data_IF_648408709776
#
_entry.id   IF_648408709776
#
_cell.length_a   1.000
_cell.length_b   1.000
_cell.length_c   1.000
_cell.angle_alpha   90.00
_cell.angle_beta   90.00
_cell.angle_gamma   90.00
#
_symmetry.space_group_name_H-M   'P 1'
#
loop_
_entity.id
_entity.type
_entity.pdbx_description
1 polymer ?
#
# COMPACT_ATOMS: atom_id res chain seq x y z
N UNK A 1 8.23 3.86 -9.42
CA UNK A 1 7.50 5.34 -9.50
C UNK A 1 8.19 6.23 -8.86
N UNK A 2 8.44 7.94 -9.31
CA UNK A 2 9.22 8.06 -8.46
C UNK A 2 7.68 8.80 -7.50
N UNK A 3 7.80 8.56 -6.12
CA UNK A 3 6.45 9.16 -5.33
C UNK A 3 6.74 10.73 -4.82
N UNK A 4 5.89 11.33 -4.68
CA UNK A 4 6.24 12.78 -4.68
C UNK A 4 6.03 12.84 -3.12
N UNK A 5 6.48 13.97 -2.25
CA UNK A 5 6.68 14.72 -0.79
C UNK A 5 5.70 13.91 -0.52
N UNK A 6 4.32 14.20 -0.99
CA UNK A 6 3.14 14.29 0.05
C UNK A 6 2.40 12.74 -0.38
N UNK A 7 2.75 11.76 -1.43
CA UNK A 7 2.50 10.69 -1.16
C UNK A 7 3.59 10.02 -0.35
N UNK A 8 5.03 10.17 -0.22
CA UNK A 8 5.73 9.63 0.62
C UNK A 8 5.33 9.66 2.13
N UNK A 9 4.83 11.05 2.93
CA UNK A 9 4.45 11.44 3.67
C UNK A 9 3.25 10.66 4.31
N UNK A 10 2.32 10.16 3.08
CA UNK A 10 0.82 9.29 3.63
C UNK A 10 1.66 7.88 3.43
N UNK A 11 2.31 7.43 3.09
CA UNK A 11 2.98 6.27 3.06
C UNK A 11 3.44 6.10 4.54
N UNK A 12 4.41 7.18 5.17
CA UNK A 12 5.06 6.68 5.99
C UNK A 12 4.69 7.07 7.54
N UNK A 13 3.02 7.98 7.24
CA UNK A 13 2.51 8.39 8.24
C UNK A 13 2.42 7.50 9.24
N UNK A 14 2.64 8.02 10.55
CA UNK A 14 2.39 6.85 11.41
C UNK A 14 1.02 6.09 11.31
N UNK A 15 0.67 4.74 11.74
CA UNK A 15 -0.63 3.94 11.38
C UNK A 15 -1.40 3.82 13.10
N UNK A 16 -2.13 4.67 12.49
CA UNK A 16 -3.07 5.34 14.18
C UNK A 16 -4.34 5.39 13.94
N UNK A 17 -5.52 5.17 14.23
CA UNK A 17 -7.07 5.62 14.34
C UNK A 17 -7.71 5.38 12.52
N UNK A 18 -8.65 6.65 12.29
CA UNK A 18 -8.49 6.92 10.91
C UNK A 18 -7.75 8.01 10.15
N UNK A 19 -7.57 7.83 9.15
CA UNK A 19 -6.79 8.27 8.35
C UNK A 19 -7.58 8.48 6.82
N UNK A 20 -7.32 9.83 5.86
CA UNK A 20 -8.06 10.25 4.69
C UNK A 20 -7.55 10.62 4.24
N UNK A 21 -7.30 9.84 2.64
CA UNK A 21 -6.67 10.21 1.31
C UNK A 21 -7.63 10.71 0.34
N UNK A 22 -7.31 11.72 0.07
CA UNK A 22 -8.33 12.79 -1.21
C UNK A 22 -7.37 12.78 -2.34
N UNK A 23 -8.47 13.35 -3.52
CA UNK A 23 -7.59 13.69 -5.10
C UNK A 23 -8.72 13.64 -6.20
N UNK A 24 -8.28 14.48 -7.15
CA UNK A 24 -9.05 13.72 -8.56
C UNK A 24 -8.50 12.31 -8.91
N UNK A 25 -8.86 12.15 -9.80
CA UNK A 25 -8.48 10.94 -10.63
C UNK A 25 -7.19 10.87 -11.44
N UNK A 26 -6.52 10.17 -11.40
CA UNK A 26 -4.84 10.24 -11.97
C UNK A 26 -4.21 10.97 -11.12
N UNK A 27 -4.22 11.29 -9.27
CA UNK A 27 -3.27 11.60 -8.56
C UNK A 27 -2.68 10.97 -8.11
N UNK A 28 -2.52 9.11 -8.97
CA UNK A 28 -1.84 8.36 -8.21
C UNK A 28 -1.95 7.88 -6.32
N UNK A 29 -3.47 7.77 -6.05
CA UNK A 29 -4.32 7.54 -5.01
C UNK A 29 -3.85 5.67 -4.58
N UNK A 30 -4.59 5.12 -5.58
CA UNK A 30 -4.51 3.93 -5.90
C UNK A 30 -3.07 3.43 -5.71
N UNK A 31 -2.05 3.59 -6.42
CA UNK A 31 -0.66 3.15 -6.30
C UNK A 31 -0.07 3.91 -4.99
N UNK A 32 -0.24 4.96 -4.29
CA UNK A 32 0.53 5.36 -2.81
C UNK A 32 -0.73 4.29 -2.01
N UNK A 33 -1.53 4.31 -2.06
CA UNK A 33 -2.21 3.03 -1.10
C UNK A 33 -2.08 1.50 -0.77
N UNK A 34 -1.29 1.17 -2.01
CA UNK A 34 -0.22 0.37 -2.36
C UNK A 34 0.87 0.06 -1.43
N UNK A 35 1.50 1.07 -1.79
CA UNK A 35 2.92 1.17 -0.89
C UNK A 35 2.38 1.60 0.18
N UNK A 36 1.24 2.07 1.22
CA UNK A 36 0.73 2.19 2.36
C UNK A 36 0.18 0.89 2.77
N UNK A 37 -0.22 -0.05 2.08
CA UNK A 37 -0.47 -1.27 2.70
C UNK A 37 1.13 -2.36 2.62
N UNK A 38 1.93 -2.42 2.00
CA UNK A 38 3.53 -2.53 2.16
C UNK A 38 4.23 -2.24 3.10
N UNK A 39 4.25 -0.52 3.41
CA UNK A 39 4.24 -0.32 4.68
C UNK A 39 3.88 -0.54 5.88
N UNK A 40 2.78 -0.84 5.37
CA UNK A 40 1.51 -1.57 7.11
C UNK A 40 2.06 -3.14 7.29
N UNK A 41 2.14 -3.82 6.06
CA UNK A 41 2.60 -4.89 6.52
C UNK A 41 4.24 -5.26 7.28
N UNK A 42 4.72 -4.38 6.64
CA UNK A 42 6.18 -4.26 6.97
C UNK A 42 6.71 -3.58 8.42
N UNK A 43 5.86 -2.45 8.91
CA UNK A 43 5.85 -1.99 10.17
C UNK A 43 5.08 -1.71 11.38
N UNK A 44 4.04 -2.49 10.68
CA UNK A 44 2.68 -2.11 11.49
C UNK A 44 1.75 -3.87 11.89
N UNK A 45 2.44 -4.65 11.12
CA UNK A 45 1.60 -6.06 11.47
C UNK A 45 2.50 -6.50 12.43
N UNK A 46 2.75 -6.04 13.52
CA UNK A 46 3.66 -6.41 14.54
C UNK A 46 3.33 -8.24 15.37
N UNK A 47 2.32 -8.61 15.60
CA UNK A 47 1.67 -9.78 16.02
C UNK A 47 0.77 -10.50 15.02
N UNK A 48 1.39 -11.86 15.35
CA UNK A 48 0.51 -13.09 14.02
C UNK A 48 -0.59 -13.14 13.91
N UNK A 49 -1.43 -12.52 14.83
CA UNK A 49 -2.90 -12.30 14.24
C UNK A 49 -3.13 -10.81 13.58
N UNK A 50 -2.23 -10.23 13.41
CA UNK A 50 -2.29 -8.93 12.66
C UNK A 50 -2.04 -8.89 10.94
N UNK A 51 -3.35 -8.29 10.29
CA UNK A 51 -3.67 -8.97 8.83
C UNK A 51 -4.11 -7.23 8.48
N UNK A 52 -4.22 -7.01 6.87
CA UNK A 52 -4.35 -5.65 6.25
C UNK A 52 -5.75 -6.54 5.71
N UNK A 53 -6.43 -5.75 5.16
CA UNK A 53 -7.59 -5.76 4.02
C UNK A 53 -7.63 -4.37 3.37
N UNK A 54 -7.54 -4.50 1.68
CA UNK A 54 -7.58 -3.38 0.98
C UNK A 54 -8.26 -3.89 0.55
N UNK A 55 -9.75 -3.48 0.75
CA UNK A 55 -10.88 -2.90 -0.42
C UNK A 55 -11.22 -2.03 -1.39
N UNK A 56 -11.23 -2.86 -2.32
CA UNK A 56 -11.43 -2.44 -4.08
C UNK A 56 -13.52 -2.26 -4.17
N UNK A 57 -12.91 -1.56 -5.18
CA UNK A 57 -14.73 -1.22 -5.80
C UNK A 57 -15.20 -2.31 -7.03
N UNK A 58 -14.16 -2.87 -7.16
CA UNK A 58 -14.31 -3.66 -8.75
C UNK A 58 -13.68 -4.66 -9.10
N UNK A 59 -13.25 -6.11 -9.61
CA UNK A 59 -12.28 -7.02 -10.04
C UNK A 59 -11.43 -6.43 -10.76
N UNK A 60 -11.55 -5.18 -11.41
CA UNK A 60 -10.37 -4.21 -11.92
C UNK A 60 -9.39 -4.22 -11.27
N UNK A 61 -9.81 -3.43 -10.51
CA UNK A 61 -9.09 -2.59 -9.71
C UNK A 61 -8.56 -3.65 -8.52
N UNK A 62 -8.93 -4.65 -8.54
CA UNK A 62 -8.60 -6.05 -7.21
C UNK A 62 -7.08 -6.45 -8.20
N UNK A 63 -7.25 -7.04 -9.25
CA UNK A 63 -5.99 -7.40 -10.23
C UNK A 63 -4.78 -6.32 -10.28
N UNK A 64 -5.41 -5.02 -10.66
CA UNK A 64 -4.12 -3.62 -10.64
C UNK A 64 -3.67 -3.40 -9.21
N UNK A 65 -4.50 -3.84 -8.33
CA UNK A 65 -3.70 -3.65 -6.71
C UNK A 65 -3.06 -4.93 -6.75
N UNK A 66 -3.57 -6.01 -6.84
CA UNK A 66 -2.81 -7.14 -6.90
C UNK A 66 -1.65 -7.39 -7.42
N UNK A 67 -1.38 -7.07 -8.63
CA UNK A 67 0.00 -7.25 -9.64
C UNK A 67 1.04 -5.72 -9.63
N UNK A 68 0.47 -4.28 -8.98
CA UNK A 68 1.40 -3.81 -8.23
C UNK A 68 1.72 -3.97 -6.55
N UNK A 69 1.29 -4.98 -6.23
CA UNK A 69 1.53 -5.52 -4.82
C UNK A 69 2.21 -6.21 -4.94
N UNK A 70 1.85 -7.40 -6.32
CA UNK A 70 3.18 -8.14 -6.38
C UNK A 70 4.93 -8.17 -7.04
N UNK A 71 3.99 -7.09 -7.75
CA UNK A 71 5.39 -6.28 -8.66
C UNK A 71 6.44 -5.50 -7.67
N UNK A 72 5.98 -4.93 -6.95
CA UNK A 72 6.58 -3.98 -5.80
C UNK A 72 7.33 -4.69 -4.41
N UNK A 73 6.44 -6.09 -3.99
CA UNK A 73 6.95 -6.59 -2.85
C UNK A 73 8.03 -7.25 -3.37
N UNK A 74 8.30 -7.49 -4.56
CA UNK A 74 9.27 -8.57 -5.30
C UNK A 74 10.62 -7.85 -5.20
N UNK A 75 10.33 -6.42 -5.81
CA UNK A 75 11.37 -5.57 -6.32
C UNK A 75 12.42 -5.38 -5.04
N UNK A 76 12.51 -5.81 -3.81
CA UNK A 76 13.29 -5.13 -2.49
C UNK A 76 12.58 -3.80 -1.96
N UNK A 77 11.95 -3.75 -1.20
CA UNK A 77 12.33 -3.01 0.74
C UNK A 77 11.53 -3.35 1.64
N UNK A 78 11.98 -3.68 3.06
CA UNK A 78 11.35 -4.23 4.06
C UNK A 78 10.98 -5.47 4.28
N UNK A 79 12.13 -6.74 4.22
CA UNK A 79 11.77 -7.57 5.74
C UNK A 79 11.90 -7.11 6.67
N UNK A 80 10.38 -6.87 7.95
CA UNK A 80 10.54 -6.32 9.04
C UNK A 80 11.43 -7.76 9.95
N UNK A 81 11.86 -7.29 11.18
CA UNK A 81 12.39 -8.57 12.14
C UNK A 81 10.86 -9.97 12.27
N UNK A 82 10.01 -9.48 11.89
CA UNK A 82 8.97 -9.89 12.42
C UNK A 82 7.97 -10.30 10.87
N UNK A 83 8.67 -10.47 9.62
CA UNK A 83 7.88 -11.20 8.27
C UNK A 83 8.17 -12.69 8.71
N UNK A 84 7.52 -13.64 9.24
CA UNK A 84 7.02 -14.53 9.11
C UNK A 84 6.27 -14.91 7.86
N UNK A 85 6.85 -15.86 7.12
CA UNK A 85 5.82 -16.15 5.58
C UNK A 85 4.76 -16.47 5.62
N UNK A 86 3.80 -15.39 5.63
CA UNK A 86 2.62 -15.80 6.01
C UNK A 86 2.11 -14.41 5.09
N UNK A 87 1.00 -14.79 4.07
CA UNK A 87 0.52 -13.86 3.44
C UNK A 87 -0.56 -12.60 4.43
N UNK A 88 -0.67 -11.92 4.81
CA UNK A 88 -1.30 -10.88 5.62
C UNK A 88 -2.14 -9.70 5.28
N UNK A 89 -1.57 -9.76 3.67
CA UNK A 89 -2.39 -8.50 2.93
C UNK A 89 -3.83 -9.54 2.13
N UNK A 90 -5.33 -9.44 2.90
CA UNK A 90 -6.29 -9.71 1.92
C UNK A 90 -6.56 -8.28 0.69
N UNK A 91 -6.87 -8.38 -0.38
CA UNK A 91 -6.97 -7.39 -1.48
C UNK A 91 -8.09 -8.45 -2.23
N UNK A 92 -9.25 -7.38 -1.81
CA UNK A 92 -10.81 -8.08 -2.40
C UNK A 92 -11.67 -6.86 -2.51
N UNK A 93 -12.78 -7.35 -4.05
CA UNK A 93 -13.97 -6.57 -3.82
C UNK A 93 -15.10 -6.30 -2.54
N UNK A 94 -15.39 -5.35 -2.10
CA UNK A 94 -16.47 -5.13 -1.14
C UNK A 94 -17.52 -5.94 -1.18
N UNK A 95 -17.91 -6.34 -2.26
CA UNK A 95 -19.35 -7.07 -2.89
C UNK A 95 -19.02 -8.72 -2.82
N UNK A 96 -18.11 -9.17 -3.20
CA UNK A 96 -17.38 -10.49 -2.72
C UNK A 96 -17.42 -10.78 -1.33
N UNK A 97 -16.86 -9.35 -0.15
CA UNK A 97 -16.81 -9.52 1.35
C UNK A 97 -17.95 -9.69 1.22
N UNK A 98 -18.88 -8.73 1.82
CA UNK A 98 -20.43 -8.66 1.93
C UNK A 98 -21.00 -9.83 1.71
N UNK A 99 -20.82 -10.43 0.55
CA UNK A 99 -21.39 -11.48 0.09
C UNK A 99 -21.07 -12.50 0.81
N UNK A 100 -20.15 -12.79 1.41
CA UNK A 100 -19.59 -13.91 2.03
C UNK A 100 -19.74 -14.31 3.46
N UNK A 101 -19.82 -12.68 3.95
CA UNK A 101 -20.21 -12.68 5.80
C UNK A 101 -22.15 -12.82 5.65
N UNK A 102 -22.58 -12.27 4.51
CA UNK A 102 -23.76 -12.13 4.94
C UNK A 102 -24.39 -14.10 4.28
N UNK A 103 -23.59 -15.12 3.67
CA UNK A 103 -24.16 -15.54 3.61
C UNK A 103 -23.93 -16.86 4.70
N UNK A 104 -22.29 -16.61 5.37
CA UNK A 104 -22.13 -16.92 6.59
C UNK A 104 -23.32 -16.65 7.94
N UNK A 105 -24.10 -15.86 8.33
CA UNK A 105 -25.13 -14.98 8.84
C UNK A 105 -26.32 -16.01 8.36
N UNK A 106 -26.19 -16.19 7.18
CA UNK A 106 -27.55 -17.19 6.63
C UNK A 106 -27.79 -18.18 6.70
N UNK A 107 -26.43 -19.17 6.95
CA UNK A 107 -26.03 -20.35 7.09
C UNK A 107 -26.31 -20.55 8.74
N UNK A 108 -25.73 -19.58 9.52
CA UNK A 108 -26.34 -19.55 11.16
C UNK A 108 -27.60 -19.84 11.43
N UNK A 109 -28.12 -19.19 10.52
CA UNK A 109 -29.44 -18.69 11.36
C UNK A 109 -30.63 -20.05 10.58
N UNK A 110 -30.15 -20.65 9.29
CA UNK A 110 -30.84 -21.30 8.30
C UNK A 110 -31.94 -20.88 7.68
N UNK A 111 -31.45 -19.78 7.24
CA UNK A 111 -32.38 -18.81 6.41
C UNK A 111 -31.92 -18.88 5.11
N UNK A 112 -32.97 -19.06 3.94
CA UNK A 112 -33.20 -19.53 2.60
C UNK A 112 -33.74 -18.29 2.07
N UNK A 113 -33.17 -17.49 1.31
CA UNK A 113 -33.86 -15.76 1.09
C UNK A 113 -33.72 -15.83 -0.17
N UNK A 114 -34.58 -15.26 -1.23
CA UNK A 114 -34.64 -14.75 -2.25
C UNK A 114 -34.37 -13.32 -2.83
N UNK A 115 -33.67 -13.02 -3.11
CA UNK A 115 -33.39 -11.17 -3.40
C UNK A 115 -34.57 -11.68 -4.58
N UNK A 116 -34.89 -10.19 -3.92
CA UNK A 116 -36.19 -9.54 -5.02
C UNK A 116 -35.62 -7.90 -5.69
N UNK A 117 -36.53 -7.93 -6.36
CA UNK A 117 -35.99 -6.31 -7.26
C UNK A 117 -37.15 -5.17 -6.77
N UNK A 118 -36.63 -4.00 -7.44
CA UNK A 118 -37.83 -3.11 -6.53
C UNK A 118 -39.49 -2.96 -7.47
N UNK A 119 -39.52 -3.82 -8.42
CA UNK A 119 -40.72 -4.11 -8.78
C UNK A 119 -41.88 -5.14 -7.75
N UNK A 120 -41.11 -5.90 -7.42
CA UNK A 120 -41.40 -6.94 -6.44
C UNK A 120 -41.61 -6.18 -4.99
N UNK A 121 -40.64 -5.22 -4.86
CA UNK A 121 -40.70 -4.51 -4.32
C UNK A 121 -41.63 -3.33 -3.13
N UNK A 122 -42.19 -2.82 -4.51
CA UNK A 122 -43.42 -2.07 -4.64
C UNK A 122 -44.53 -2.69 -4.31
N UNK A 123 -44.63 -4.42 -4.91
CA UNK A 123 -45.89 -5.41 -4.87
C UNK A 123 -46.08 -5.65 -3.35
N UNK A 124 -45.02 -5.27 -2.94
CA UNK A 124 -45.17 -5.72 -0.77
C UNK A 124 -45.79 -4.77 -0.39
N UNK A 125 -45.10 -3.35 -0.97
CA UNK A 125 -46.14 -2.10 0.09
C UNK A 125 -47.41 -2.19 -0.62
N UNK A 126 -47.82 -2.72 -1.63
CA UNK A 126 -48.89 -2.50 -1.92
C UNK A 126 -50.02 -3.36 -1.31
N UNK A 127 -49.79 -4.77 -0.85
CA UNK A 127 -50.09 -5.69 -0.12
C UNK A 127 -50.47 -4.74 1.34
N UNK A 128 -49.52 -4.37 1.63
CA UNK A 128 -49.73 -3.26 3.64
C UNK A 128 -50.14 -2.31 3.43
N UNK A 129 -51.49 -2.03 1.70
CA UNK A 129 -51.62 -0.74 1.88
C UNK A 129 -52.72 -0.56 3.15
N UNK A 130 -53.47 -1.37 3.54
CA UNK A 130 -54.36 -1.66 4.62
C UNK A 130 -53.46 -1.46 5.77
N UNK A 131 -52.77 -1.74 6.44
CA UNK A 131 -51.60 -1.43 7.45
C UNK A 131 -51.18 -0.12 7.26
N UNK A 132 -50.22 0.52 6.34
CA UNK A 132 -50.10 1.87 5.96
C UNK A 132 -51.22 2.48 5.98
N UNK A 133 -52.11 2.48 5.58
CA UNK A 133 -53.25 3.84 5.08
C UNK A 133 -53.68 4.55 6.86
N UNK A 134 -53.32 3.72 8.11
CA UNK A 134 -53.50 5.16 8.98
C UNK A 134 -52.36 6.05 9.40
N UNK A 135 -51.04 5.40 8.94
CA UNK A 135 -50.04 6.41 7.98
C UNK A 135 -50.08 7.76 7.65
N UNK A 136 -50.77 7.15 6.60
CA UNK A 136 -51.44 8.39 5.60
C UNK A 136 -52.25 9.18 5.79
N UNK A 137 -53.21 8.65 6.77
CA UNK A 137 -54.49 9.99 7.62
C UNK A 137 -53.71 10.74 8.09
N UNK A 138 -52.64 10.77 8.68
CA UNK A 138 -52.02 11.93 9.76
C UNK A 138 -51.01 12.64 9.18
N UNK A 139 -50.77 12.44 7.81
CA UNK A 139 -49.23 13.10 6.87
C UNK A 139 -50.01 13.68 5.49
N UNK A 140 -49.91 14.66 5.70
CA UNK A 140 -50.50 15.38 4.06
C UNK A 140 -49.21 14.98 3.04
N UNK A 141 -47.99 14.96 3.87
CA UNK A 141 -46.96 14.52 2.71
C UNK A 141 -47.39 12.77 2.07
N UNK A 142 -47.31 11.99 2.92
CA UNK A 142 -47.63 10.78 2.92
C UNK A 142 -49.08 10.53 1.89
N UNK A 143 -50.26 11.36 2.13
CA UNK A 143 -50.88 11.07 1.01
C UNK A 143 -50.99 11.68 -0.20
N UNK A 144 -49.87 12.32 -0.52
CA UNK A 144 -49.05 12.85 -2.27
C UNK A 144 -48.47 12.04 -2.62
N UNK A 145 -47.93 10.98 -1.72
CA UNK A 145 -46.71 10.41 -2.20
C UNK A 145 -46.77 9.21 -2.67
N UNK A 146 -46.08 8.32 -3.57
CA UNK A 146 -45.98 7.29 -4.28
C UNK A 146 -44.96 6.21 -3.49
N UNK A 147 -45.74 5.12 -3.74
CA UNK A 147 -45.57 3.95 -3.25
C UNK A 147 -43.48 4.01 -3.93
N UNK A 148 -43.35 4.47 -4.95
CA UNK A 148 -42.30 4.29 -5.49
C UNK A 148 -41.46 5.30 -4.50
N UNK A 149 -41.59 6.16 -4.19
CA UNK A 149 -40.75 6.84 -3.13
C UNK A 149 -41.03 6.57 -1.70
N UNK A 150 -41.59 5.72 -1.50
CA UNK A 150 -41.92 5.11 -0.47
C UNK A 150 -40.32 4.22 -0.34
N UNK A 151 -40.39 3.36 -1.26
CA UNK A 151 -39.42 2.14 -1.34
C UNK A 151 -38.14 3.02 -1.44
N UNK A 152 -38.10 4.09 -2.44
CA UNK A 152 -36.66 4.44 -2.40
C UNK A 152 -36.66 4.41 -1.45
N UNK A 153 -37.29 5.57 -0.25
CA UNK A 153 -36.74 5.84 0.92
C UNK A 153 -36.30 4.76 2.18
N UNK A 154 -37.42 3.88 2.07
CA UNK A 154 -36.76 2.42 2.75
C UNK A 154 -35.79 2.19 2.45
N UNK A 155 -35.28 2.13 1.44
CA UNK A 155 -34.03 1.20 0.86
C UNK A 155 -32.86 2.22 1.18
N UNK A 156 -33.24 3.70 1.16
CA UNK A 156 -32.10 4.59 1.68
C UNK A 156 -31.66 4.28 2.92
N UNK A 157 -32.65 4.03 3.76
CA UNK A 157 -32.40 4.18 5.30
C UNK A 157 -31.92 2.65 5.62
N UNK A 158 -31.87 1.93 4.63
CA UNK A 158 -31.67 -0.13 5.44
C UNK A 158 -30.12 0.22 4.14
N UNK A 159 -29.65 0.87 3.32
CA UNK A 159 -28.41 1.08 2.56
C UNK A 159 -27.80 1.73 3.62
N UNK A 160 -28.30 2.78 4.57
CA UNK A 160 -27.24 3.60 5.52
C UNK A 160 -27.10 3.11 6.77
N UNK A 161 -27.73 1.89 6.80
CA UNK A 161 -27.91 1.25 8.31
C UNK A 161 -28.54 1.79 9.38
N UNK A 162 -29.38 2.82 9.51
CA UNK A 162 -30.15 3.63 9.95
C UNK A 162 -30.66 3.39 11.20
N UNK A 163 -30.25 3.69 12.47
CA UNK A 163 -31.20 3.25 13.70
C UNK A 163 -32.32 4.45 13.30
N UNK A 164 -33.53 4.34 14.43
CA UNK A 164 -34.59 5.15 13.98
C UNK A 164 -33.89 6.59 14.74
N UNK A 165 -33.68 6.72 15.85
CA UNK A 165 -33.17 8.28 16.03
C UNK A 165 -32.16 8.77 15.15
N UNK A 166 -31.44 7.96 14.84
CA UNK A 166 -30.20 8.53 14.13
C UNK A 166 -30.91 8.81 11.98
N UNK A 167 -32.29 8.13 11.74
CA UNK A 167 -32.76 8.58 10.81
C UNK A 167 -34.10 9.83 10.88
N UNK A 168 -34.33 9.83 11.67
CA UNK A 168 -35.31 11.10 12.07
C UNK A 168 -34.39 12.47 12.29
N UNK A 169 -32.89 12.28 12.60
CA UNK A 169 -32.31 13.43 12.48
C UNK A 169 -31.47 14.02 11.41
N UNK A 170 -31.15 12.86 10.66
CA UNK A 170 -30.08 12.97 9.40
C UNK A 170 -30.33 13.84 8.55
N UNK A 171 -29.35 14.46 7.82
CA UNK A 171 -29.85 15.30 6.46
C UNK A 171 -29.98 14.11 5.37
N UNK A 172 -31.13 14.67 4.86
CA UNK A 172 -31.77 14.03 3.41
C UNK A 172 -31.27 14.82 1.95
N UNK A 173 -29.83 15.19 2.51
CA UNK A 173 -28.64 15.60 1.34
C UNK A 173 -28.97 14.33 0.25
N UNK A 174 -29.60 15.02 -1.45
CA UNK A 174 -29.57 14.52 -2.35
C UNK A 174 -30.59 13.29 -3.00
N UNK A 175 -31.75 13.91 -1.98
CA UNK A 175 -32.96 12.84 -1.91
C UNK A 175 -34.28 13.99 -2.26
N UNK A 176 -35.13 13.03 -3.18
CA UNK A 176 -36.29 13.81 -3.29
C UNK A 176 -37.15 14.35 -2.01
N UNK A 177 -38.08 15.24 -2.63
CA UNK A 177 -39.36 15.63 -1.21
C UNK A 177 -38.47 16.21 -0.11
N UNK A 178 -39.06 17.34 0.61
CA UNK A 178 -38.57 17.65 1.90
C UNK A 178 -39.33 17.42 2.96
N UNK A 179 -38.59 16.56 3.68
CA UNK A 179 -39.39 16.18 5.09
C UNK A 179 -38.64 16.01 6.04
N UNK A 180 -39.48 16.94 7.26
CA UNK A 180 -38.94 17.66 8.26
C UNK A 180 -38.18 16.55 9.21
N UNK A 181 -37.21 17.14 10.29
CA UNK A 181 -36.26 16.39 10.85
C UNK A 181 -37.64 15.85 12.24
N UNK A 182 -37.16 14.75 12.70
CA UNK A 182 -38.26 14.60 14.10
C UNK A 182 -39.77 14.58 13.74
N UNK A 183 -39.91 14.47 12.49
CA UNK A 183 -41.66 14.92 11.89
C UNK A 183 -42.24 13.21 12.22
N UNK A 184 -43.61 13.43 12.06
CA UNK A 184 -44.65 12.04 12.48
C UNK A 184 -44.39 11.52 11.01
N UNK A 185 -44.04 12.23 9.92
CA UNK A 185 -44.04 11.64 8.50
C UNK A 185 -42.67 10.39 8.81
N UNK A 186 -41.55 11.13 9.17
CA UNK A 186 -40.24 9.99 9.27
C UNK A 186 -40.35 8.99 10.13
N UNK A 187 -41.37 9.33 11.28
CA UNK A 187 -41.38 8.05 12.10
C UNK A 187 -42.79 6.95 11.82
N UNK A 188 -43.19 7.64 10.77
CA UNK A 188 -43.84 6.72 9.87
C UNK A 188 -43.39 5.89 9.11
N UNK A 189 -42.44 6.34 8.31
CA UNK A 189 -41.54 5.92 7.37
C UNK A 189 -41.01 4.65 7.83
N UNK A 190 -40.21 5.44 9.09
CA UNK A 190 -39.77 4.12 9.27
C UNK A 190 -40.69 2.82 10.13
N UNK A 191 -41.42 3.23 10.50
CA UNK A 191 -42.55 2.37 10.47
C UNK A 191 -43.20 1.17 9.77
N UNK A 192 -42.99 1.97 8.38
CA UNK A 192 -43.20 1.24 7.69
C UNK A 192 -42.44 0.53 7.00
N UNK A 193 -41.03 0.94 6.97
CA UNK A 193 -39.85 0.55 6.56
C UNK A 193 -39.63 -1.07 7.54
N UNK A 194 -40.27 -1.01 8.87
CA UNK A 194 -40.23 -2.18 9.80
C UNK A 194 -41.46 -3.39 9.08
N UNK A 195 -42.76 -2.72 8.96
CA UNK A 195 -43.72 -3.53 8.52
C UNK A 195 -43.05 -4.27 6.93
N UNK A 196 -42.68 -3.35 6.19
CA UNK A 196 -41.69 -3.87 4.97
C UNK A 196 -40.84 -5.36 5.21
N UNK A 197 -39.87 -5.20 6.07
CA UNK A 197 -39.20 -5.95 6.43
C UNK A 197 -39.65 -6.99 6.94
N UNK A 198 -40.65 -7.24 8.10
CA UNK A 198 -41.28 -8.50 8.72
C UNK A 198 -41.78 -8.89 7.27
N UNK A 199 -42.68 -8.45 6.15
CA UNK A 199 -43.13 -9.21 5.38
C UNK A 199 -42.18 -9.57 4.12
N UNK A 200 -41.54 -9.27 4.36
CA UNK A 200 -39.81 -9.94 3.47
C UNK A 200 -39.62 -10.88 4.35
N UNK A 201 -39.10 -11.15 5.43
CA UNK A 201 -39.06 -12.13 6.42
C UNK A 201 -39.95 -13.16 5.77
N UNK A 202 -41.39 -12.72 6.25
CA UNK A 202 -42.59 -14.07 6.52
C UNK A 202 -42.56 -14.86 5.00
N UNK A 203 -42.05 -13.83 4.00
CA UNK A 203 -42.00 -14.42 2.75
C UNK A 203 -40.88 -15.27 2.31
N UNK A 204 -40.16 -15.12 3.25
CA UNK A 204 -38.57 -15.94 2.79
C UNK A 204 -37.57 -14.94 1.42
N UNK A 205 -38.16 -13.45 1.55
CA UNK A 205 -37.73 -12.47 0.66
C UNK A 205 -36.46 -11.77 1.34
N UNK A 206 -35.87 -10.91 0.48
CA UNK A 206 -34.63 -10.02 0.92
C UNK A 206 -33.97 -8.90 -0.51
N UNK A 207 -34.84 -7.56 0.39
CA UNK A 207 -33.87 -6.87 -0.70
C UNK A 207 -32.39 -6.45 -0.73
N UNK A 208 -32.05 -5.94 -1.98
CA UNK A 208 -30.48 -5.10 -2.25
C UNK A 208 -29.86 -5.06 -0.82
N UNK A 209 -30.48 -4.23 0.00
CA UNK A 209 -29.57 -3.98 1.17
C UNK A 209 -29.27 -5.15 2.17
N UNK A 210 -30.34 -6.13 2.66
CA UNK A 210 -30.64 -6.74 3.66
C UNK A 210 -28.99 -8.19 3.82
N UNK A 211 -28.16 -8.12 2.29
CA UNK A 211 -27.39 -8.47 2.43
C UNK A 211 -26.06 -8.12 3.19
N UNK A 212 -26.03 -6.70 3.42
CA UNK A 212 -25.37 -5.74 3.99
C UNK A 212 -25.81 -5.89 5.51
N UNK A 213 -26.92 -5.40 6.16
CA UNK A 213 -27.47 -5.97 7.69
C UNK A 213 -27.04 -7.31 7.91
N UNK A 214 -27.25 -8.40 7.11
CA UNK A 214 -26.85 -9.26 7.84
C UNK A 214 -25.25 -9.56 7.43
N UNK A 215 -24.46 -9.51 6.67
CA UNK A 215 -22.94 -9.06 6.94
C UNK A 215 -22.48 -8.44 8.21
N UNK A 216 -22.94 -7.17 8.21
CA UNK A 216 -22.91 -6.82 9.76
C UNK A 216 -23.46 -7.30 11.29
N UNK A 217 -24.52 -7.88 11.17
CA UNK A 217 -24.98 -8.58 12.18
C UNK A 217 -23.79 -9.83 12.61
N UNK A 218 -23.36 -11.32 11.13
CA UNK A 218 -22.38 -11.78 11.50
C UNK A 218 -21.27 -11.28 12.20
N UNK A 219 -20.68 -9.73 11.94
CA UNK A 219 -19.30 -9.42 12.31
C UNK A 219 -19.62 -8.79 13.95
N UNK A 220 -20.56 -8.36 13.84
CA UNK A 220 -20.77 -7.96 15.76
C UNK A 220 -20.99 -9.15 16.66
N UNK A 221 -21.50 -10.29 15.84
CA UNK A 221 -21.47 -11.43 16.81
C UNK A 221 -19.75 -12.62 16.78
N UNK A 222 -19.06 -12.29 16.03
CA UNK A 222 -17.90 -12.72 15.86
C UNK A 222 -16.65 -11.89 15.96
N UNK A 223 -16.85 -10.83 15.75
CA UNK A 223 -15.34 -9.66 16.32
C UNK A 223 -14.91 -9.05 15.00
N UNK A 224 -13.87 -8.11 14.85
CA UNK A 224 -13.32 -7.77 13.20
C UNK A 224 -12.25 -8.60 13.43
N UNK A 225 -11.80 -8.39 12.35
CA UNK A 225 -10.54 -9.46 11.89
C UNK A 225 -9.12 -8.45 11.88
N UNK A 226 -9.26 -7.58 11.29
CA UNK A 226 -8.56 -7.05 10.25
C UNK A 226 -7.70 -5.39 11.40
N UNK A 227 -6.34 -5.87 11.61
CA UNK A 227 -5.79 -4.86 12.40
C UNK A 227 -5.59 -3.58 11.53
N UNK A 228 -5.99 -3.85 9.69
CA UNK A 228 -5.70 -2.62 9.06
C UNK A 228 -6.40 -2.36 7.79
N UNK A 229 -6.99 -1.72 7.56
CA UNK A 229 -8.21 -1.55 6.67
C UNK A 229 -7.64 -0.13 5.69
N UNK A 230 -7.78 -0.90 4.13
CA UNK A 230 -7.83 0.77 3.59
C UNK A 230 -8.72 0.08 2.25
N UNK A 231 -10.03 1.24 2.47
CA UNK A 231 -10.82 1.35 1.36
C UNK A 231 -10.31 2.16 0.28
N UNK A 232 -10.72 1.25 -1.17
CA UNK A 232 -10.61 2.50 -1.89
C UNK A 232 -11.94 3.20 -2.89
N UNK A 233 -11.74 4.12 -3.26
CA UNK A 233 -13.24 4.47 -3.59
C UNK A 233 -14.30 4.52 -2.62
N UNK A 234 -14.11 5.16 -2.02
CA UNK A 234 -15.03 5.40 -0.68
C UNK A 234 -16.52 5.77 -1.14
N UNK A 235 -16.35 7.16 -2.05
CA UNK A 235 -17.39 7.77 -2.69
C UNK A 235 -18.40 6.51 -3.46
N UNK A 236 -18.36 5.48 -3.74
CA UNK A 236 -19.27 4.60 -4.20
C UNK A 236 -20.00 4.05 -3.51
N UNK A 237 -19.99 3.90 -1.97
CA UNK A 237 -20.02 3.05 -1.12
C UNK A 237 -21.19 3.95 -0.66
N UNK A 238 -22.28 2.77 0.12
CA UNK A 238 -23.25 3.47 0.93
C UNK A 238 -23.12 3.29 2.33
N UNK A 239 -23.60 3.61 3.23
CA UNK A 239 -23.02 4.11 4.54
C UNK A 239 -23.18 2.61 5.17
N UNK A 240 -23.95 2.06 4.98
CA UNK A 240 -23.80 0.69 5.43
C UNK A 240 -23.20 -0.34 5.28
N UNK A 241 -22.50 -0.29 3.59
CA UNK A 241 -21.29 -0.41 3.46
C UNK A 241 -20.37 -0.33 3.98
N UNK A 242 -19.63 1.21 3.99
CA UNK A 242 -19.00 1.73 5.17
C UNK A 242 -19.05 1.37 6.34
N UNK A 243 -20.44 1.04 7.17
CA UNK A 243 -20.55 0.79 8.12
C UNK A 243 -19.87 -1.07 8.46
N UNK A 244 -20.13 -1.91 7.69
CA UNK A 244 -19.82 -3.27 7.65
C UNK A 244 -18.28 -3.25 8.07
N UNK A 245 -17.29 -2.48 6.76
CA UNK A 245 -16.13 -2.55 7.08
C UNK A 245 -16.04 -1.85 8.25
N UNK A 246 -16.33 -0.96 8.64
CA UNK A 246 -16.21 -0.39 10.21
C UNK A 246 -16.12 -1.49 11.03
N UNK A 247 -16.94 -2.43 11.13
CA UNK A 247 -16.90 -3.22 11.90
C UNK A 247 -16.07 -4.83 11.59
N UNK A 248 -15.87 -4.71 10.57
CA UNK A 248 -14.49 -5.53 10.44
C UNK A 248 -13.44 -5.30 10.82
N UNK A 249 -13.03 -4.02 10.86
CA UNK A 249 -11.50 -3.12 11.55
C UNK A 249 -11.46 -3.34 13.11
N UNK A 250 -10.53 -4.08 13.76
CA UNK A 250 -10.02 -4.52 14.84
C UNK A 250 -9.69 -3.50 15.22
N UNK A 251 -9.73 -2.42 16.16
CA UNK A 251 -9.28 -1.19 16.89
C UNK A 251 -8.28 -1.80 18.15
N UNK A 252 -6.62 -1.68 17.59
CA UNK A 252 -5.47 -1.62 18.65
C UNK A 252 -4.81 -0.78 18.24
N UNK A 253 -4.24 -0.23 19.20
CA UNK A 253 -3.08 1.27 19.89
C UNK A 253 -2.54 0.98 18.61
N UNK A 254 -1.85 0.48 17.64
CA UNK A 254 -1.36 0.55 16.60
C UNK A 254 -2.19 0.24 14.81
N UNK A 255 -3.07 -0.44 15.28
CA UNK A 255 -4.53 -0.26 13.68
C UNK A 255 -4.58 1.10 13.23
N UNK A 256 -4.85 0.73 11.72
CA UNK A 256 -5.37 1.78 11.31
C UNK A 256 -6.34 1.91 9.98
N UNK A 257 -6.76 2.60 9.95
CA UNK A 257 -8.28 2.76 8.34
C UNK A 257 -8.02 3.38 7.83
N UNK A 258 -7.52 3.60 6.65
CA UNK A 258 -7.60 4.45 5.24
C UNK A 258 -8.70 3.91 4.33
N UNK A 259 -9.59 5.95 4.85
CA UNK A 259 -10.75 5.88 3.42
C UNK A 259 -9.60 7.05 2.45
N UNK A 260 -9.96 6.10 1.44
CA UNK A 260 -9.46 6.69 -0.14
C UNK A 260 -10.96 7.88 -0.61
N UNK A 261 -10.73 8.72 -1.09
CA UNK A 261 -11.72 9.41 -1.68
C UNK A 261 -11.57 10.25 -3.10
N UNK A 262 -11.86 9.92 -3.77
CA UNK A 262 -12.57 10.88 -5.32
C UNK A 262 -12.85 11.81 -5.01
N UNK A 263 -12.18 13.35 -5.29
CA UNK A 263 -13.11 14.82 -5.15
C UNK A 263 -14.01 14.51 -6.10
N UNK A 264 -13.79 14.05 -7.56
CA UNK A 264 -14.87 13.95 -8.56
C UNK A 264 -15.60 13.02 -8.25
N UNK A 265 -17.30 13.20 -7.18
CA UNK A 265 -18.34 11.97 -6.94
C UNK A 265 -18.91 11.96 -7.69
N UNK A 266 -19.17 10.70 -8.34
CA UNK A 266 -20.19 10.38 -9.17
C UNK A 266 -21.58 9.37 -8.13
N UNK A 267 -22.52 9.94 -8.72
CA UNK A 267 -23.94 9.87 -8.08
C UNK A 267 -24.21 8.39 -8.05
N UNK A 268 -23.21 7.45 -7.73
CA UNK A 268 -24.49 5.92 -7.39
C UNK A 268 -25.52 6.20 -6.44
N UNK A 269 -26.60 5.53 -7.18
CA UNK A 269 -27.84 5.74 -6.09
C UNK A 269 -27.28 4.88 -4.56
N UNK A 270 -27.63 5.84 -3.74
CA UNK A 270 -27.77 5.71 -2.07
C UNK A 270 -26.15 5.38 -1.68
N UNK A 271 -25.39 5.90 -2.48
CA UNK A 271 -24.05 6.88 -2.35
C UNK A 271 -23.67 7.57 -1.00
N UNK A 272 -22.93 7.10 0.06
CA UNK A 272 -23.29 8.30 1.34
C UNK A 272 -22.39 9.95 0.84
N UNK A 273 -21.25 9.75 -0.15
CA UNK A 273 -19.89 10.39 0.14
C UNK A 273 -21.09 11.14 -1.58
N UNK A 274 -21.79 12.66 -1.10
CA UNK A 274 -22.58 13.62 -1.77
C UNK A 274 -22.17 14.50 -1.91
N UNK A 275 -22.37 15.60 -2.75
CA UNK A 275 -21.67 17.36 -3.00
C UNK A 275 -22.32 17.62 -1.43
N UNK A 276 -21.62 18.11 -0.68
CA UNK A 276 -21.76 19.24 0.28
C UNK A 276 -21.81 18.30 1.82
N UNK A 277 -21.52 16.73 1.64
CA UNK A 277 -22.06 16.08 3.00
C UNK A 277 -20.54 16.13 3.23
N UNK A 278 -20.26 15.69 4.60
CA UNK A 278 -18.42 16.03 5.83
C UNK A 278 -18.84 14.99 5.89
N UNK A 279 -17.18 14.23 5.71
CA UNK A 279 -16.66 12.52 6.18
C UNK A 279 -17.03 12.22 7.60
N UNK A 280 -16.80 13.54 8.37
CA UNK A 280 -17.15 13.22 9.70
C UNK A 280 -18.55 13.04 10.36
N UNK A 281 -19.81 12.67 9.39
CA UNK A 281 -20.90 12.34 9.35
C UNK A 281 -20.97 11.06 9.42
N UNK A 282 -20.34 10.16 9.50
CA UNK A 282 -19.47 8.47 9.27
C UNK A 282 -18.84 8.51 10.78
N UNK A 283 -18.76 9.13 11.93
CA UNK A 283 -18.40 9.09 13.12
C UNK A 283 -17.06 8.70 13.00
N UNK A 284 -16.17 9.20 11.93
CA UNK A 284 -15.18 9.48 12.10
C UNK A 284 -14.04 10.56 12.33
N UNK A 285 -13.61 10.50 12.92
CA UNK A 285 -11.94 11.72 13.27
C UNK A 285 -10.91 11.44 12.66
N UNK A 286 -10.67 12.71 11.18
CA UNK A 286 -9.58 12.60 10.44
C UNK A 286 -8.67 13.90 10.86
N UNK A 287 -8.96 14.35 11.96
CA UNK A 287 -8.02 15.85 12.10
C UNK A 287 -6.84 15.88 12.17
N UNK A 288 -6.00 16.18 11.53
CA UNK A 288 -4.90 16.19 11.28
C UNK A 288 -3.98 15.04 10.60
N UNK A 289 -5.17 13.99 9.91
CA UNK A 289 -4.82 12.72 9.33
C UNK A 289 -5.32 12.60 7.89
N UNK A 290 -5.57 13.90 7.41
CA UNK A 290 -5.78 14.17 5.88
C UNK A 290 -4.70 14.47 5.01
N UNK A 291 -4.42 13.99 3.96
CA UNK A 291 -3.94 13.61 3.11
C UNK A 291 -4.68 14.15 1.38
N UNK A 292 -4.03 15.20 0.95
CA UNK A 292 -4.51 15.81 -0.22
C UNK A 292 -3.71 15.44 -1.59
N UNK A 293 -4.10 15.22 -2.35
CA UNK A 293 -3.15 14.66 -3.55
C UNK A 293 -3.99 15.74 -5.03
N UNK A 294 -2.52 16.92 -5.06
CA UNK A 294 -3.88 17.67 -6.11
C UNK A 294 -3.03 17.52 -7.87
N UNK A 295 -2.00 17.50 -7.73
CA UNK A 295 -0.94 16.98 -8.80
C UNK A 295 -1.65 15.47 -9.89
N UNK A 296 -2.16 16.17 -10.86
CA UNK A 296 -2.70 14.97 -11.79
C UNK A 296 -2.10 14.27 -12.30
N UNK A 297 -1.61 13.17 -12.64
CA UNK A 297 -0.64 12.22 -12.77
C UNK A 297 -1.48 12.26 -14.45
N UNK A 298 -0.58 12.46 -15.41
CA UNK A 298 -0.70 12.83 -16.99
C UNK A 298 -0.88 11.72 -17.30
N UNK A 299 -0.85 10.55 -17.99
CA UNK A 299 -0.58 9.27 -18.53
C UNK A 299 -0.08 9.64 -19.86
N UNK A 300 -0.44 11.14 -20.23
CA UNK A 300 0.45 11.35 -21.68
C UNK A 300 1.81 12.17 -21.16
N UNK A 301 1.79 12.52 -19.92
CA UNK A 301 3.21 12.79 -19.59
C UNK A 301 3.72 11.21 -18.94
N UNK A 302 3.82 10.68 -19.99
CA UNK A 302 5.58 9.94 -19.57
C UNK A 302 6.18 11.00 -19.49
N UNK A 303 7.00 11.26 -17.95
CA UNK A 303 8.03 11.86 -18.41
C UNK A 303 8.60 10.62 -19.18
N UNK A 304 9.87 11.17 -19.78
CA UNK A 304 10.67 10.48 -20.55
C UNK A 304 11.67 10.35 -19.67
N UNK A 305 11.55 9.31 -18.16
CA UNK A 305 12.24 8.68 -17.92
C UNK A 305 13.39 8.10 -19.14
N UNK A 306 14.38 8.47 -19.22
CA UNK A 306 15.20 7.46 -19.84
C UNK A 306 15.33 6.63 -18.85
N UNK A 307 14.52 4.91 -19.46
CA UNK A 307 14.89 3.88 -18.70
C UNK A 307 15.93 3.32 -19.00
N UNK A 308 16.66 3.39 -19.95
CA UNK A 308 18.15 3.94 -19.84
C UNK A 308 18.94 4.45 -18.64
N UNK A 309 18.93 3.71 -17.64
CA UNK A 309 20.42 4.59 -16.74
C UNK A 309 21.62 3.90 -16.95
N UNK A 310 22.36 5.24 -17.28
CA UNK A 310 23.57 4.95 -17.28
C UNK A 310 24.63 5.13 -16.54
N UNK A 311 25.77 4.60 -16.68
CA UNK A 311 26.80 4.13 -15.45
C UNK A 311 28.10 3.81 -16.05
N UNK A 312 29.29 3.81 -15.10
CA UNK A 312 30.15 4.20 -15.66
C UNK A 312 30.70 2.97 -14.79
N UNK A 313 31.19 1.96 -15.36
CA UNK A 313 32.37 1.21 -15.05
C UNK A 313 33.83 1.75 -14.69
N UNK A 314 34.60 1.52 -13.72
CA UNK A 314 35.80 1.89 -13.57
C UNK A 314 36.97 0.76 -13.19
N UNK A 315 37.53 -0.17 -13.82
CA UNK A 315 38.23 -1.31 -13.36
C UNK A 315 39.89 -0.78 -12.85
N UNK A 316 39.89 -1.62 -11.80
CA UNK A 316 41.00 -0.66 -10.95
C UNK A 316 42.14 -1.05 -10.81
N UNK A 317 42.13 -2.19 -11.68
CA UNK A 317 43.06 -3.40 -11.95
C UNK A 317 44.22 -2.33 -13.12
N UNK A 318 43.54 -2.21 -14.21
CA UNK A 318 43.75 -1.95 -15.44
C UNK A 318 43.51 -0.40 -15.71
N UNK A 319 42.66 0.46 -14.93
CA UNK A 319 42.24 1.86 -14.79
C UNK A 319 41.40 2.13 -16.17
N UNK A 320 40.44 0.50 -17.07
CA UNK A 320 39.88 0.67 -17.98
C UNK A 320 38.81 1.36 -17.69
N UNK A 321 37.59 2.24 -18.68
CA UNK A 321 36.54 2.81 -18.17
C UNK A 321 35.66 2.21 -19.27
N UNK A 322 34.45 1.76 -18.37
CA UNK A 322 33.39 1.46 -19.48
C UNK A 322 32.04 2.44 -19.55
N UNK A 323 31.89 2.59 -20.23
CA UNK A 323 30.20 3.81 -20.00
C UNK A 323 29.64 2.37 -20.79
N UNK A 324 28.40 2.39 -19.92
CA UNK A 324 27.63 1.78 -20.29
C UNK A 324 25.75 1.78 -19.37
N UNK A 325 25.08 1.55 -20.24
CA UNK A 325 23.19 1.54 -19.91
C UNK A 325 22.48 0.35 -19.95
N UNK A 326 21.56 0.66 -18.43
CA UNK A 326 20.96 -0.21 -18.70
C UNK A 326 19.66 0.75 -18.29
N UNK A 327 18.77 -0.45 -19.54
CA UNK A 327 17.25 -0.03 -19.23
C UNK A 327 16.30 -1.25 -18.69
N UNK A 328 16.00 -0.29 -17.48
CA UNK A 328 15.41 -0.94 -16.31
C UNK A 328 13.90 -1.17 -16.53
N UNK A 329 13.63 -0.64 -17.50
CA UNK A 329 12.26 -1.01 -18.31
C UNK A 329 11.98 -2.16 -18.47
N UNK A 330 13.32 -2.93 -19.35
CA UNK A 330 12.81 -4.45 -19.94
C UNK A 330 12.76 -5.31 -19.10
N UNK A 331 11.76 -6.15 -19.32
CA UNK A 331 11.95 -7.60 -18.75
C UNK A 331 13.10 -8.56 -19.13
N UNK A 332 13.96 -8.02 -19.69
CA UNK A 332 15.13 -9.04 -20.21
C UNK A 332 16.17 -8.12 -19.60
N UNK A 333 17.61 -8.98 -18.75
CA UNK A 333 18.82 -8.63 -18.65
C UNK A 333 19.64 -8.13 -19.94
N UNK A 334 19.83 -7.14 -20.08
CA UNK A 334 20.70 -6.35 -21.37
C UNK A 334 21.28 -5.46 -20.62
N UNK A 335 22.60 -4.96 -21.00
CA UNK A 335 23.58 -4.17 -20.88
C UNK A 335 24.08 -3.63 -22.20
N UNK A 336 23.91 -2.40 -22.50
CA UNK A 336 24.33 -1.93 -23.52
C UNK A 336 25.81 -1.03 -23.10
N UNK A 337 26.61 -1.36 -24.00
CA UNK A 337 27.85 -0.20 -24.16
C UNK A 337 28.39 0.20 -25.01
N UNK A 338 28.29 1.42 -25.01
CA UNK A 338 27.96 2.56 -26.25
C UNK A 338 26.40 2.29 -26.92
N UNK A 339 26.91 2.62 -28.41
CA UNK A 339 25.34 2.16 -29.37
C UNK A 339 25.49 0.68 -29.55
N UNK A 340 26.51 0.17 -29.86
CA UNK A 340 27.44 -0.67 -30.80
C UNK A 340 27.45 -2.35 -30.02
N UNK A 341 27.48 -2.22 -28.49
CA UNK A 341 27.41 -3.61 -28.46
C UNK A 341 26.29 -3.71 -27.33
N UNK A 342 25.85 -4.88 -27.20
CA UNK A 342 24.74 -5.67 -26.81
C UNK A 342 24.68 -7.00 -25.38
N UNK A 343 25.05 -7.08 -24.69
CA UNK A 343 25.59 -8.00 -23.61
C UNK A 343 24.29 -8.76 -23.21
N UNK A 344 23.55 -10.00 -23.32
CA UNK A 344 22.51 -10.41 -23.23
C UNK A 344 22.58 -11.22 -21.81
N UNK A 345 21.34 -12.19 -20.89
CA UNK A 345 21.34 -12.64 -19.77
C UNK A 345 22.26 -13.66 -20.00
N UNK A 346 22.65 -14.23 -21.04
CA UNK A 346 23.63 -15.59 -20.58
C UNK A 346 25.06 -14.94 -20.19
N UNK A 347 25.22 -13.52 -21.13
CA UNK A 347 26.83 -12.61 -20.92
C UNK A 347 26.88 -12.17 -19.84
N UNK A 348 25.70 -12.18 -18.72
CA UNK A 348 26.12 -11.01 -17.82
C UNK A 348 25.77 -12.24 -16.22
N UNK A 349 26.12 -11.38 -15.43
CA UNK A 349 26.88 -12.27 -14.07
C UNK A 349 26.04 -11.02 -13.16
N UNK A 350 24.82 -11.97 -12.32
CA UNK A 350 23.95 -11.11 -11.06
C UNK A 350 25.11 -10.91 -9.99
N UNK A 351 25.90 -9.94 -9.41
CA UNK A 351 26.55 -10.01 -8.56
C UNK A 351 25.32 -9.73 -7.32
N UNK A 352 25.78 -10.21 -5.78
CA UNK A 352 25.01 -10.10 -5.22
C UNK A 352 25.32 -8.77 -3.84
N UNK A 353 24.85 -7.60 -3.97
CA UNK A 353 24.78 -6.29 -3.46
C UNK A 353 24.58 -6.17 -2.18
N UNK A 354 25.42 -5.88 -1.18
CA UNK A 354 25.28 -5.74 0.59
C UNK A 354 24.83 -4.58 1.21
N UNK A 355 24.50 -4.56 2.32
CA UNK A 355 24.63 -3.32 2.82
C UNK A 355 25.65 -2.17 3.39
N UNK A 356 26.13 -1.31 3.07
CA UNK A 356 26.79 -0.07 4.17
C UNK A 356 28.08 -0.38 4.55
N UNK A 357 29.61 -0.57 3.77
CA UNK A 357 30.54 -0.20 4.27
C UNK A 357 31.01 1.30 4.70
N UNK A 358 31.38 1.50 5.64
CA UNK A 358 31.72 2.94 5.64
C UNK A 358 33.39 3.07 5.22
N UNK A 359 33.09 4.17 4.35
CA UNK A 359 34.18 5.33 4.14
C UNK A 359 34.54 6.05 5.41
N UNK A 360 34.94 5.65 6.51
CA UNK A 360 35.08 5.97 7.46
C UNK A 360 35.05 5.39 9.14
N UNK A 361 34.77 6.07 9.98
CA UNK A 361 34.75 5.11 11.33
C UNK A 361 34.13 3.69 10.99
N UNK A 362 34.00 2.67 11.75
CA UNK A 362 33.51 1.62 11.02
C UNK A 362 32.15 1.04 11.21
N UNK A 363 31.01 0.59 10.65
CA UNK A 363 29.66 0.17 11.45
C UNK A 363 29.56 -1.28 11.00
N UNK A 364 28.64 -1.63 12.36
CA UNK A 364 28.32 -2.80 11.73
C UNK A 364 28.10 -3.57 10.77
N UNK A 365 28.58 -4.63 10.06
CA UNK A 365 27.87 -5.54 9.28
C UNK A 365 26.68 -5.95 9.56
N UNK A 366 25.95 -6.27 8.52
CA UNK A 366 24.71 -6.84 8.51
C UNK A 366 24.35 -7.93 7.03
N UNK A 367 24.75 -9.47 7.37
CA UNK A 367 24.84 -10.08 6.37
C UNK A 367 23.58 -10.41 5.42
N UNK A 368 22.97 -9.52 5.41
CA UNK A 368 21.36 -9.09 4.92
C UNK A 368 21.94 -8.72 3.08
N UNK A 369 21.61 -9.36 2.00
CA UNK A 369 21.72 -8.68 0.80
C UNK A 369 20.71 -8.21 0.35
N UNK A 370 21.15 -6.72 -0.16
CA UNK A 370 20.30 -5.61 -0.27
C UNK A 370 19.33 -5.74 -1.80
N UNK A 371 19.98 -6.71 -3.06
CA UNK A 371 20.07 -6.52 -3.92
C UNK A 371 20.49 -7.69 -5.06
N UNK A 372 21.25 -7.27 -5.93
CA UNK A 372 22.01 -7.64 -7.00
C UNK A 372 21.75 -6.76 -8.27
N UNK A 373 23.58 -6.72 -8.16
CA UNK A 373 23.54 -6.07 -10.13
C UNK A 373 24.27 -6.80 -10.85
N UNK A 374 23.95 -6.60 -11.95
CA UNK A 374 24.23 -7.22 -13.25
C UNK A 374 25.77 -6.57 -13.71
N UNK A 375 26.16 -7.32 -14.49
CA UNK A 375 27.38 -6.93 -15.17
C UNK A 375 27.96 -7.84 -16.68
N UNK A 376 28.39 -7.70 -17.66
CA UNK A 376 28.89 -8.50 -18.13
C UNK A 376 30.50 -9.52 -17.56
N UNK A 377 30.07 -10.81 -17.61
CA UNK A 377 31.33 -11.93 -17.24
C UNK A 377 32.44 -11.36 -17.36
N UNK A 378 32.43 -10.53 -18.65
CA UNK A 378 34.16 -10.70 -18.89
C UNK A 378 34.93 -9.62 -18.28
N UNK A 379 33.77 -8.54 -17.41
CA UNK A 379 34.49 -7.37 -16.60
C UNK A 379 35.07 -8.04 -15.17
N UNK A 380 34.54 -9.20 -15.20
CA UNK A 380 35.08 -9.93 -14.00
C UNK A 380 36.30 -10.75 -14.18
N UNK A 381 37.25 -11.51 -13.81
CA UNK A 381 38.10 -11.73 -13.48
C UNK A 381 37.26 -13.64 -13.64
N UNK A 382 37.84 -14.17 -14.65
CA UNK A 382 36.83 -15.71 -14.31
C UNK A 382 36.97 -16.39 -13.49
N UNK A 383 36.08 -16.74 -12.98
CA UNK A 383 36.24 -17.92 -11.48
C UNK A 383 36.38 -17.43 -10.22
N UNK A 384 36.00 -16.24 -9.95
CA UNK A 384 35.78 -15.90 -8.47
C UNK A 384 34.63 -15.20 -7.82
N UNK A 385 34.42 -15.74 -6.87
CA UNK A 385 33.24 -14.84 -5.88
C UNK A 385 32.96 -13.24 -6.19
N UNK A 386 32.24 -12.76 -6.27
CA UNK A 386 32.39 -11.30 -6.15
C UNK A 386 31.07 -10.85 -5.78
N UNK A 387 31.19 -10.16 -4.73
CA UNK A 387 29.67 -8.87 -4.54
C UNK A 387 30.06 -7.61 -4.54
N UNK A 388 28.97 -6.61 -4.47
CA UNK A 388 29.12 -5.17 -4.42
C UNK A 388 28.72 -4.54 -2.59
N UNK A 389 29.66 -3.80 -2.36
CA UNK A 389 29.29 -2.83 -1.53
C UNK A 389 28.63 -1.13 -2.37
N UNK A 390 27.88 -1.13 -1.48
CA UNK A 390 27.36 0.41 -1.69
C UNK A 390 28.59 1.23 -0.32
N UNK A 391 28.94 2.40 -1.14
CA UNK A 391 30.00 3.38 0.06
C UNK A 391 29.44 4.04 0.44
N UNK A 392 29.26 3.99 2.05
CA UNK A 392 28.78 5.54 2.76
C UNK A 392 29.74 6.14 2.95
N UNK A 393 29.95 7.38 2.72
CA UNK A 393 31.15 8.42 3.77
C UNK A 393 32.24 8.64 2.60
N UNK A 394 32.94 9.64 3.21
CA UNK A 394 33.97 10.23 2.42
C UNK A 394 35.60 10.17 2.58
N UNK A 395 35.56 8.98 3.27
CA UNK A 395 37.26 8.70 3.65
C UNK A 395 37.97 8.27 1.91
N UNK A 396 37.63 7.85 1.50
CA UNK A 396 38.29 7.55 -0.21
C UNK A 396 38.27 8.41 -1.34
N UNK A 397 37.35 9.44 -1.15
CA UNK A 397 37.17 10.64 -2.26
C UNK A 397 38.74 10.59 -3.08
N UNK A 398 39.58 11.02 -2.76
CA UNK A 398 41.20 11.58 -2.80
C UNK A 398 41.22 9.69 -4.64
N UNK A 399 40.36 8.93 -3.87
CA UNK A 399 40.88 7.58 -4.92
C UNK A 399 39.82 7.56 -6.14
N UNK A 400 38.74 8.30 -6.20
CA UNK A 400 37.70 8.41 -6.95
C UNK A 400 36.46 7.86 -6.30
N UNK A 401 36.65 7.27 -5.20
CA UNK A 401 35.72 6.87 -4.69
C UNK A 401 34.56 7.19 -3.70
N UNK A 402 33.70 8.13 -3.86
CA UNK A 402 32.54 8.90 -3.44
C UNK A 402 31.85 8.08 -2.63
N UNK A 403 30.81 8.94 -1.57
CA UNK A 403 29.30 8.18 -0.68
C UNK A 403 28.24 7.65 -2.22
N UNK A 404 27.99 7.03 -2.11
CA UNK A 404 26.58 6.16 -3.06
C UNK A 404 27.50 5.40 -4.17
N UNK A 405 28.69 5.30 -4.55
CA UNK A 405 29.20 4.62 -5.37
C UNK A 405 28.77 3.00 -4.93
N UNK A 406 29.08 2.12 -6.00
CA UNK A 406 29.18 0.63 -5.70
C UNK A 406 30.25 0.22 -5.91
N UNK A 407 31.29 -0.47 -4.82
CA UNK A 407 32.38 -1.00 -5.19
C UNK A 407 32.43 -2.89 -5.35
N UNK A 408 32.69 -3.10 -6.39
CA UNK A 408 32.94 -4.38 -6.94
C UNK A 408 34.00 -5.01 -5.96
N UNK A 409 33.84 -5.79 -5.13
CA UNK A 409 34.71 -6.64 -4.14
C UNK A 409 35.29 -7.91 -4.38
N UNK A 410 36.00 -8.17 -5.08
CA UNK A 410 36.41 -10.13 -5.10
C UNK A 410 36.66 -10.22 -3.70
N UNK A 411 35.96 -11.62 -3.68
CA UNK A 411 36.12 -12.26 -2.08
C UNK A 411 37.19 -13.09 -2.28
N UNK A 412 38.05 -12.27 -1.15
CA UNK A 412 39.87 -13.21 -0.80
C UNK A 412 39.75 -12.82 0.55
N UNK A 413 40.99 -14.15 1.16
CA UNK A 413 41.18 -13.44 2.87
C UNK A 413 42.07 -13.11 2.84
N UNK A 414 43.15 -12.62 1.64
CA UNK A 414 44.52 -12.17 1.91
C UNK A 414 44.70 -10.85 0.69
N UNK A 415 45.38 -10.06 0.65
CA UNK A 415 45.60 -8.75 -0.24
C UNK A 415 46.63 -8.07 0.13
N UNK A 416 47.39 -7.69 -1.18
CA UNK A 416 48.80 -7.05 -1.54
C UNK A 416 48.89 -5.88 -0.77
N UNK A 417 50.09 -5.19 -1.02
CA UNK A 417 50.24 -3.86 -0.09
C UNK A 417 50.02 -2.92 -1.54
N UNK A 418 49.04 -1.68 -1.08
CA UNK A 418 48.54 -0.67 -2.07
C UNK A 418 46.79 -1.07 -2.44
N UNK A 419 46.56 -2.12 -2.03
CA UNK A 419 44.99 -2.55 -2.66
C UNK A 419 44.00 -2.07 -1.93
N UNK A 420 43.25 -1.70 -2.24
CA UNK A 420 41.76 -1.58 -1.71
C UNK A 420 41.14 -2.42 -1.36
N UNK A 421 41.03 -2.50 0.02
CA UNK A 421 40.58 -4.08 0.61
C UNK A 421 39.05 -3.27 1.28
N UNK A 422 38.27 -4.29 1.17
CA UNK A 422 36.73 -4.09 2.27
C UNK A 422 37.33 -5.42 3.57
N UNK A 423 37.21 -4.68 4.74
CA UNK A 423 37.88 -5.40 5.69
C UNK A 423 36.87 -5.38 6.90
N UNK A 424 36.98 -6.08 7.65
CA UNK A 424 35.68 -6.60 8.76
C UNK A 424 37.18 -6.14 9.77
N UNK A 425 36.61 -5.56 10.51
CA UNK A 425 37.38 -4.86 12.44
C UNK A 425 35.91 -5.13 13.60
N UNK A 426 36.80 -5.74 14.05
CA UNK A 426 35.62 -6.01 15.63
C UNK A 426 34.10 -6.30 15.08
N UNK A 427 34.24 -6.66 13.81
CA UNK A 427 32.61 -7.17 13.52
C UNK A 427 32.13 -5.78 12.42
N UNK A 428 32.53 -5.11 12.37
CA UNK A 428 32.64 -3.80 11.91
C UNK A 428 33.01 -3.87 10.28
N UNK A 429 32.40 -3.21 8.99
CA UNK A 429 32.62 -3.40 7.48
C UNK A 429 33.89 -1.79 7.12
N UNK A 430 34.58 -1.81 6.45
CA UNK A 430 35.34 -0.97 6.28
C UNK A 430 36.37 -0.93 4.86
N UNK A 431 36.00 0.30 4.15
CA UNK A 431 36.90 0.00 2.97
C UNK A 431 37.93 1.13 2.82
N UNK A 432 39.36 0.54 2.86
CA UNK A 432 40.47 1.43 2.76
C UNK A 432 41.80 1.06 2.12
N UNK A 433 42.68 1.53 1.80
CA UNK A 433 43.85 1.11 1.10
C UNK A 433 44.83 0.39 2.53
N UNK A 434 44.94 -0.78 1.88
CA UNK A 434 46.30 -1.76 2.76
C UNK A 434 47.42 -1.25 2.32
N UNK A 435 48.25 -1.06 3.76
CA UNK A 435 49.56 -0.33 3.77
C UNK A 435 50.61 -1.63 4.54
N UNK A 436 51.04 -2.31 3.69
CA UNK A 436 52.12 -3.45 4.36
C UNK A 436 53.83 -2.96 4.59
N UNK A 437 53.87 -1.07 4.33
CA UNK A 437 55.32 -0.69 4.13
C UNK A 437 55.44 -0.49 5.73
N UNK A 438 56.11 -0.82 6.43
CA UNK A 438 56.22 -0.43 7.63
C UNK A 438 56.82 -1.34 8.70
N UNK A 439 56.93 -0.75 10.08
CA UNK A 439 56.92 -2.04 11.11
C UNK A 439 55.71 -2.32 11.58
N UNK A 440 54.46 -2.04 11.07
CA UNK A 440 52.92 -2.68 11.67
C UNK A 440 52.18 -2.44 10.20
N UNK A 441 51.31 -3.44 10.23
CA UNK A 441 50.42 -3.35 9.11
C UNK A 441 49.41 -2.01 9.24
N UNK A 442 48.72 -1.36 8.41
CA UNK A 442 47.57 -0.28 8.49
C UNK A 442 46.62 0.06 7.48
N UNK A 443 45.40 0.06 7.78
CA UNK A 443 44.93 0.56 6.65
C UNK A 443 44.24 2.13 6.37
N UNK A 444 44.86 2.73 5.40
CA UNK A 444 45.02 3.69 5.13
C UNK A 444 43.31 4.38 4.14
N UNK A 445 42.97 5.48 4.95
CA UNK A 445 42.50 6.10 4.02
C UNK A 445 42.85 6.97 3.16
N UNK A 446 41.86 7.76 2.35
CA UNK A 446 42.56 8.20 1.10
C UNK A 446 41.83 9.57 1.05
N UNK A 447 41.45 10.69 2.19
CA UNK A 447 40.71 11.26 2.40
C UNK A 447 42.00 12.08 3.85
N UNK A 448 42.18 13.43 3.30
CA UNK A 448 43.38 13.91 4.23
C UNK A 448 42.80 14.24 5.57
N UNK A 449 41.31 14.20 5.73
CA UNK A 449 40.54 14.32 6.76
C UNK A 449 40.38 13.11 8.19
N UNK A 450 41.06 12.03 7.31
CA UNK A 450 40.84 10.83 7.92
C UNK A 450 42.22 10.00 9.12
N UNK A 451 42.19 9.97 9.75
CA UNK A 451 43.55 9.09 10.35
C UNK A 451 43.98 7.39 9.56
N UNK A 452 44.96 7.08 9.28
CA UNK A 452 45.60 5.35 9.39
C UNK A 452 44.76 4.78 10.87
N UNK A 453 44.61 3.82 10.31
CA UNK A 453 44.05 2.59 11.37
C UNK A 453 45.23 1.28 11.37
N UNK A 454 45.64 1.74 12.89
CA UNK A 454 46.71 0.55 12.73
C UNK A 454 45.85 -1.08 13.06
N UNK A 455 46.60 -1.80 12.88
CA UNK A 455 45.90 -3.02 12.96
C UNK A 455 46.45 -3.66 13.68
N UNK A 456 47.64 -3.16 14.80
CA UNK A 456 47.69 -4.19 16.00
C UNK A 456 46.84 -4.39 16.85
N UNK A 457 46.73 -5.40 17.34
CA UNK A 457 46.12 -5.73 18.48
C UNK A 457 44.37 -5.50 18.17
N UNK A 458 44.16 -5.74 16.91
CA UNK A 458 42.90 -6.28 16.40
C UNK A 458 42.45 -7.45 15.83
N UNK A 459 41.09 -7.39 15.95
CA UNK A 459 41.46 -8.61 14.82
C UNK A 459 40.19 -7.95 13.54
N UNK A 460 41.07 -8.38 12.43
CA UNK A 460 40.80 -7.90 11.42
C UNK A 460 41.02 -9.10 10.44
N UNK A 461 39.48 -9.26 9.33
CA UNK A 461 39.65 -9.98 8.67
C UNK A 461 39.51 -9.56 7.71
N UNK A 462 40.05 -9.39 6.49
CA UNK A 462 39.76 -9.30 4.98
C UNK A 462 38.62 -10.08 4.14
N UNK A 463 37.58 -9.44 3.65
CA UNK A 463 36.55 -9.78 2.77
C UNK A 463 36.66 -9.81 1.64
N UNK A 464 37.36 -8.98 1.29
CA UNK A 464 37.46 -9.47 -0.43
C UNK A 464 38.78 -8.27 -1.33
N UNK A 465 39.24 -7.41 -1.79
CA UNK A 465 39.84 -6.47 -2.42
C UNK A 465 38.73 -5.91 -3.77
N UNK A 466 39.03 -4.99 -3.81
CA UNK A 466 38.11 -3.83 -5.28
C UNK A 466 38.76 -4.41 -6.14
N UNK A 467 37.62 -4.72 -7.29
CA UNK A 467 38.43 -4.89 -8.60
C UNK A 467 38.19 -3.75 -9.71
N UNK A 468 36.64 -2.42 -8.91
CA UNK A 468 36.17 -1.80 -10.14
C UNK A 468 35.17 -1.01 -9.31
N UNK A 469 35.15 -0.40 -9.13
CA UNK A 469 33.86 0.79 -9.16
C UNK A 469 32.50 1.10 -10.23
N UNK A 470 31.24 0.70 -10.00
CA UNK A 470 30.48 1.39 -10.54
C UNK A 470 30.03 2.36 -10.52
N UNK A 471 29.64 3.30 -10.84
CA UNK A 471 29.30 4.79 -10.64
C UNK A 471 27.99 5.34 -11.49
N UNK A 472 26.93 5.90 -10.70
CA UNK A 472 25.44 5.71 -11.49
C UNK A 472 25.78 7.59 -12.07
N UNK A 473 25.92 7.69 -13.25
CA UNK A 473 25.82 9.11 -13.98
C UNK A 473 23.89 9.58 -13.56
N UNK A 474 23.54 10.61 -13.33
CA UNK A 474 22.32 11.53 -13.08
C UNK A 474 22.37 11.96 -14.32
N UNK A 475 21.42 12.33 -14.81
CA UNK A 475 21.28 12.81 -15.82
C UNK A 475 20.31 13.89 -15.24
#
# INVERSE_FOLDING_TARGET
MELSKVQNRFINHKSSGYQLLKGKEGTGKSTASIYKAINLENNYCIYEEDKILFVTSNYTKTYEAMELYKKESNENYFYSLFSLEKDRLNIITLEELIDTYSKAFRREKGLAMQVIDKVIGIEILKELENEISSFYKKSKFLQKTTMNFILEEILWIKASNFSKDYYLEVDRKGRGGRIKKSSYTRESIYKIKDLYNENLINKGLMDEYDHVIYAISYINNHGGLYSHVILDDMEKFTKGEIDFIKAIYKNKPHSSFVFILNSELNNKENSWMVKGRKVNTLGIDVKGKSFNFKTKYDLKKKKQVDTVEKYKYINLKNKGIVEFNIDTASNRKEVFEGNDICYNENELEDIPMFNNIAAGTPIEMNDNIEGSFYIPKYWLERGKDTFILRVKGDSMVEKDICDGDLVVIKKQGTANHNEIVAASLDGEATLKTLNLNGDLPKLMPANSLYAPINLENKEVNILGVAIGIIKQEIN
#
